data_IF_332754679463
#
_entry.id   IF_332754679463
#
_cell.length_a   1.000
_cell.length_b   1.000
_cell.length_c   1.000
_cell.angle_alpha   90.00
_cell.angle_beta   90.00
_cell.angle_gamma   90.00
#
_symmetry.space_group_name_H-M   'P 1'
#
loop_
_entity.id
_entity.type
_entity.pdbx_description
1 polymer ?
#
# COMPACT_ATOMS: atom_id res chain seq x y z
N UNK A 1 -0.21 -4.25 -9.41
CA UNK A 1 -0.49 -5.82 -8.75
C UNK A 1 0.89 -6.46 -8.52
N UNK A 2 1.67 -6.69 -9.51
CA UNK A 2 2.22 -7.61 -9.80
C UNK A 2 3.92 -7.21 -8.69
N UNK A 3 4.32 -6.11 -9.03
CA UNK A 3 5.44 -5.60 -7.99
C UNK A 3 4.70 -5.30 -6.49
N UNK A 4 3.52 -5.22 -6.46
CA UNK A 4 3.22 -5.44 -4.44
C UNK A 4 3.38 -6.94 -4.47
N UNK A 5 3.39 -7.75 -4.95
CA UNK A 5 3.10 -9.01 -4.68
C UNK A 5 4.13 -9.44 -4.60
N UNK A 6 5.40 -8.84 -5.80
CA UNK A 6 7.10 -9.73 -5.37
C UNK A 6 7.82 -8.93 -4.12
N UNK A 7 7.14 -8.07 -4.16
CA UNK A 7 8.28 -6.98 -3.00
C UNK A 7 7.36 -7.62 -1.51
N UNK A 8 6.12 -7.69 -1.41
CA UNK A 8 5.69 -9.37 -0.13
C UNK A 8 6.60 -10.15 -0.04
N UNK A 9 6.51 -10.87 -0.90
CA UNK A 9 7.53 -12.18 -1.06
C UNK A 9 8.62 -12.14 -0.88
N UNK A 10 9.14 -11.05 -1.44
CA UNK A 10 10.84 -11.18 -1.34
C UNK A 10 10.73 -10.58 0.80
N UNK A 11 9.87 -9.62 0.64
CA UNK A 11 9.71 -9.62 2.31
C UNK A 11 9.70 -10.34 3.33
N UNK A 12 8.48 -11.69 2.84
CA UNK A 12 8.40 -12.57 3.60
C UNK A 12 9.07 -13.48 3.79
N UNK A 13 9.76 -13.85 2.03
CA UNK A 13 11.22 -14.73 2.45
C UNK A 13 12.04 -14.11 3.29
N UNK A 14 12.37 -13.50 3.32
CA UNK A 14 13.72 -12.45 3.67
C UNK A 14 13.33 -12.93 5.28
N UNK A 15 12.67 -12.26 6.07
CA UNK A 15 11.85 -12.51 7.34
C UNK A 15 12.07 -14.01 7.70
N UNK A 16 11.70 -14.91 6.75
CA UNK A 16 11.37 -16.42 7.30
C UNK A 16 12.95 -17.26 6.86
N UNK A 17 13.99 -16.19 5.87
CA UNK A 17 15.10 -17.35 5.51
C UNK A 17 16.02 -16.49 7.18
N UNK A 18 16.05 -15.19 7.99
CA UNK A 18 16.35 -14.51 9.01
C UNK A 18 16.26 -15.25 10.26
N UNK A 19 14.74 -15.61 10.08
CA UNK A 19 14.10 -15.93 11.67
C UNK A 19 14.58 -17.78 11.46
N UNK A 20 14.51 -18.50 10.40
CA UNK A 20 15.01 -19.48 10.49
C UNK A 20 16.93 -20.27 10.49
N UNK A 21 17.16 -18.99 10.01
CA UNK A 21 19.29 -18.88 10.64
C UNK A 21 19.33 -18.21 11.89
N UNK A 22 18.42 -17.66 12.56
CA UNK A 22 18.26 -17.43 13.87
C UNK A 22 18.08 -18.88 14.92
N UNK A 23 17.61 -19.70 14.26
CA UNK A 23 16.54 -20.74 15.15
C UNK A 23 17.66 -22.03 14.68
N UNK A 24 18.82 -22.04 14.12
CA UNK A 24 19.77 -23.04 13.67
C UNK A 24 19.10 -24.30 13.31
N UNK A 25 18.06 -23.94 12.07
CA UNK A 25 17.37 -24.86 11.53
C UNK A 25 18.19 -26.29 10.53
N UNK A 26 18.16 -26.96 10.12
CA UNK A 26 18.66 -27.84 9.22
C UNK A 26 18.29 -27.35 7.81
N UNK A 27 18.91 -26.81 6.67
CA UNK A 27 19.05 -26.25 5.56
C UNK A 27 18.01 -26.57 5.06
N UNK A 28 17.26 -27.86 5.05
CA UNK A 28 16.37 -28.16 4.36
C UNK A 28 14.89 -27.53 4.89
N UNK A 29 15.13 -27.53 6.26
CA UNK A 29 13.89 -26.50 6.66
C UNK A 29 13.92 -25.03 6.53
N UNK A 30 15.06 -24.55 6.61
CA UNK A 30 15.05 -23.07 6.31
C UNK A 30 14.57 -22.72 4.99
N UNK A 31 14.82 -23.17 3.77
CA UNK A 31 14.35 -23.26 2.76
C UNK A 31 12.88 -23.35 2.61
N UNK A 32 12.01 -24.74 3.25
CA UNK A 32 10.58 -24.77 3.56
C UNK A 32 10.26 -23.51 4.31
N UNK A 33 10.41 -23.02 5.04
CA UNK A 33 10.12 -22.12 6.00
C UNK A 33 10.31 -20.84 5.62
N UNK A 34 11.06 -20.30 5.10
CA UNK A 34 11.48 -18.91 4.17
C UNK A 34 10.90 -18.99 2.78
N UNK A 35 10.18 -20.62 2.26
CA UNK A 35 9.08 -20.06 1.06
C UNK A 35 7.82 -20.38 1.57
N UNK A 36 7.06 -20.66 2.52
CA UNK A 36 6.55 -20.50 3.53
C UNK A 36 6.03 -19.08 3.56
N UNK A 37 7.04 -18.19 4.18
CA UNK A 37 7.13 -16.93 4.86
C UNK A 37 7.00 -16.03 3.55
N UNK A 38 7.74 -16.53 2.55
CA UNK A 38 7.53 -15.52 0.91
C UNK A 38 6.09 -15.82 0.47
N UNK A 39 5.38 -17.22 0.81
CA UNK A 39 3.48 -17.70 0.41
C UNK A 39 2.84 -16.49 1.22
N UNK A 40 3.30 -16.46 2.73
CA UNK A 40 2.48 -15.93 3.32
C UNK A 40 2.54 -14.13 3.58
N UNK A 41 4.40 -13.54 3.08
CA UNK A 41 4.23 -12.29 2.96
C UNK A 41 3.24 -12.06 1.63
N UNK A 42 3.39 -12.57 0.70
CA UNK A 42 2.86 -12.08 -0.63
C UNK A 42 1.59 -12.38 -0.77
N UNK A 43 0.71 -12.98 -0.01
CA UNK A 43 -1.05 -13.07 0.25
C UNK A 43 -1.52 -11.91 1.31
N UNK A 44 -0.75 -11.89 2.38
CA UNK A 44 -0.47 -10.55 3.07
C UNK A 44 -0.51 -9.16 2.34
N UNK A 45 0.42 -9.19 1.90
CA UNK A 45 0.49 -7.88 0.88
C UNK A 45 -0.23 -7.73 -0.14
N UNK A 46 -0.83 -8.74 -0.44
CA UNK A 46 -2.09 -8.94 -1.53
C UNK A 46 -2.92 -8.02 -0.99
N UNK A 47 -3.60 -8.64 0.03
CA UNK A 47 -4.79 -8.75 0.82
C UNK A 47 -4.96 -6.91 1.50
N UNK A 48 -3.59 -6.88 2.01
CA UNK A 48 -3.49 -5.58 2.29
C UNK A 48 -3.47 -4.50 1.34
N UNK A 49 -2.90 -4.43 0.34
CA UNK A 49 -3.33 -3.39 -0.87
C UNK A 49 -4.43 -3.40 -1.21
N UNK A 50 -5.35 -4.27 -1.07
CA UNK A 50 -6.81 -4.38 -1.97
C UNK A 50 -7.59 -3.53 -0.43
N UNK A 51 -7.49 -3.27 0.40
CA UNK A 51 -7.40 -2.68 1.68
C UNK A 51 -7.34 -0.92 1.56
N UNK A 52 -5.99 -0.58 1.26
CA UNK A 52 -5.48 0.10 1.03
C UNK A 52 -6.16 1.16 -0.18
N UNK A 53 -6.32 0.31 -1.45
CA UNK A 53 -6.65 0.90 -2.37
C UNK A 53 -8.18 1.25 -2.59
N UNK A 54 -8.84 0.34 -1.47
CA UNK A 54 -10.33 0.50 -1.39
C UNK A 54 -10.52 2.17 -0.47
N UNK A 55 -9.17 2.18 0.73
CA UNK A 55 -9.87 3.08 1.42
C UNK A 55 -9.31 4.73 0.43
N UNK A 56 -8.33 4.11 -0.31
CA UNK A 56 -7.74 5.54 -1.12
C UNK A 56 -8.97 5.75 -2.28
N UNK A 57 -9.46 5.25 -2.62
CA UNK A 57 -10.46 5.12 -3.31
C UNK A 57 -11.54 5.79 -2.67
N UNK A 58 -11.86 5.56 -1.75
CA UNK A 58 -13.22 6.85 -0.59
C UNK A 58 -12.72 7.79 -0.75
N UNK A 59 -11.71 8.13 -0.02
CA UNK A 59 -11.06 9.32 0.99
C UNK A 59 -11.16 10.13 -1.13
N UNK A 60 -10.47 9.69 -1.83
CA UNK A 60 -10.77 10.27 -3.56
C UNK A 60 -12.02 10.89 -3.75
N UNK A 61 -12.60 9.90 -3.75
CA UNK A 61 -14.33 10.04 -4.24
C UNK A 61 -14.83 11.13 -3.40
N UNK A 62 -14.39 10.99 -1.99
CA UNK A 62 -14.82 11.84 -0.86
C UNK A 62 -14.77 13.30 -1.48
N UNK A 63 -13.22 13.34 -1.80
CA UNK A 63 -12.73 14.91 -1.96
C UNK A 63 -13.05 15.61 -3.10
N UNK A 64 -13.64 14.49 -4.11
CA UNK A 64 -14.27 14.69 -5.64
C UNK A 64 -15.22 15.47 -5.55
N UNK A 65 -16.17 14.80 -4.60
CA UNK A 65 -17.59 14.95 -4.27
C UNK A 65 -17.65 16.58 -3.44
N UNK A 66 -16.77 16.56 -2.54
CA UNK A 66 -16.34 18.11 -2.22
C UNK A 66 -15.71 18.92 -2.61
N UNK A 67 -15.43 18.70 -3.86
CA UNK A 67 -14.67 19.90 -4.73
C UNK A 67 -15.78 20.29 -5.26
N UNK A 68 -16.47 19.45 -6.15
CA UNK A 68 -17.97 19.27 -7.31
C UNK A 68 -18.99 20.28 -6.14
N UNK A 69 -19.17 20.00 -4.79
CA UNK A 69 -20.29 20.55 -3.85
C UNK A 69 -19.59 22.08 -3.22
N UNK A 70 -18.41 22.88 -3.64
CA UNK A 70 -17.84 23.96 -3.64
C UNK A 70 -18.30 24.72 -4.93
N UNK A 71 -19.32 25.92 -4.60
CA UNK A 71 -19.57 26.59 -5.46
C UNK A 71 -18.44 26.97 -5.99
N UNK A 72 -17.96 27.24 -7.59
CA UNK A 72 -16.86 27.93 -8.08
C UNK A 72 -17.03 29.67 -7.50
N UNK A 73 -15.54 30.07 -6.52
CA UNK A 73 -15.41 31.39 -6.24
C UNK A 73 -16.18 32.29 -7.11
N UNK A 74 -17.10 33.12 -7.13
CA UNK A 74 -17.46 34.34 -7.77
C UNK A 74 -16.13 34.89 -8.50
N UNK A 75 -15.95 35.51 -9.70
CA UNK A 75 -14.98 36.14 -9.88
C UNK A 75 -14.68 37.31 -9.51
N UNK A 76 -14.09 37.50 -7.92
CA UNK A 76 -13.66 38.50 -7.75
C UNK A 76 -13.10 39.52 -8.37
N UNK A 77 -14.38 40.43 -8.88
CA UNK A 77 -13.87 41.76 -9.63
C UNK A 77 -12.86 42.85 -9.18
N UNK A 78 -12.20 42.85 -10.62
CA UNK A 78 -10.91 43.85 -9.76
C UNK A 78 -11.00 44.84 -9.05
N UNK A 79 -10.74 44.76 -7.68
CA UNK A 79 -10.67 46.49 -7.27
C UNK A 79 -10.22 47.24 -8.09
N UNK A 80 -11.58 48.25 -8.67
CA UNK A 80 -11.41 49.33 -9.10
C UNK A 80 -10.44 50.57 -7.92
N UNK A 81 -9.31 50.67 -8.36
CA UNK A 81 -8.34 51.70 -8.07
C UNK A 81 -8.96 52.81 -8.46
N UNK A 82 -9.28 53.81 -7.23
CA UNK A 82 -9.35 54.92 -7.53
C UNK A 82 -8.65 55.67 -6.46
N UNK A 83 -7.50 56.26 -7.36
CA UNK A 83 -7.16 57.57 -6.94
C UNK A 83 -6.29 58.16 -8.14
#
# INVERSE_FOLDING_TARGET
>A
MKFVFLCGGALGFGVGLVTSWLLDHAPDRVLLDAAVGCLAGAMLFRWFWTIVLAGLRDTVLARYHASLATPAPAPTAPAAKAK
#
